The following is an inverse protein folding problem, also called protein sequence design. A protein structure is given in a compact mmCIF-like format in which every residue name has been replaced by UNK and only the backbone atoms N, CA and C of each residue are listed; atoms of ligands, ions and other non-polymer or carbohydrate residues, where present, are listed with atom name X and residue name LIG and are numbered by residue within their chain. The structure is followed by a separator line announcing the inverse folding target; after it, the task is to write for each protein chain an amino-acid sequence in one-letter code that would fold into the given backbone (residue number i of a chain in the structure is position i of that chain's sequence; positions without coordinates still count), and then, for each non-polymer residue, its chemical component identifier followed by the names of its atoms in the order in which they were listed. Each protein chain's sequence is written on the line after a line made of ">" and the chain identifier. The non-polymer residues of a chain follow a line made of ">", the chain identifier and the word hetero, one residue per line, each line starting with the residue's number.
data_IF_420893786948
#
_entry.id   IF_420893786948
#
_cell.length_a   1.000
_cell.length_b   1.000
_cell.length_c   1.000
_cell.angle_alpha   90.00
_cell.angle_beta   90.00
_cell.angle_gamma   90.00
#
_symmetry.space_group_name_H-M   'P 1'
#
loop_
_entity.id
_entity.type
_entity.pdbx_description
1 polymer ?
#
# COMPACT_ATOMS: atom_id res chain seq x y z
N UNK A 1 -4.49 -20.63 -7.80
CA UNK A 1 -6.02 -20.18 -8.03
C UNK A 1 -6.24 -19.41 -6.04
N UNK A 2 -6.42 -18.18 -6.41
CA UNK A 2 -6.18 -17.42 -5.16
C UNK A 2 -7.59 -17.01 -4.82
N UNK A 3 -8.96 -17.08 -5.86
CA UNK A 3 -9.92 -17.17 -5.54
C UNK A 3 -10.50 -17.53 -4.06
N UNK A 4 -10.00 -18.84 -3.67
CA UNK A 4 -10.64 -19.34 -2.40
C UNK A 4 -10.31 -18.79 -1.23
N UNK A 5 -9.65 -17.55 -1.32
CA UNK A 5 -9.15 -16.34 -0.20
C UNK A 5 -10.40 -15.08 -0.06
N UNK A 6 -10.72 -15.28 -1.49
CA UNK A 6 -12.07 -13.67 -1.42
C UNK A 6 -13.64 -14.15 -0.69
N UNK A 7 -13.46 -13.53 0.25
CA UNK A 7 -15.01 -13.49 0.75
C UNK A 7 -14.26 -14.42 2.61
N UNK A 8 -13.56 -14.35 2.59
CA UNK A 8 -12.95 -15.37 4.49
C UNK A 8 -12.36 -14.08 4.85
N UNK A 9 -12.01 -14.13 5.81
CA UNK A 9 -11.71 -13.16 7.32
C UNK A 9 -9.95 -13.20 6.89
N UNK A 10 -9.45 -12.17 6.97
CA UNK A 10 -7.95 -11.94 6.94
C UNK A 10 -7.75 -12.58 8.72
N UNK A 11 -6.42 -13.50 8.25
CA UNK A 11 -5.63 -13.78 9.33
C UNK A 11 -4.59 -13.54 9.66
N UNK A 12 -3.49 -13.34 9.52
CA UNK A 12 -1.92 -12.42 9.39
C UNK A 12 -1.09 -12.24 8.50
N UNK A 13 -0.55 -11.20 8.49
CA UNK A 13 0.95 -11.14 7.81
C UNK A 13 1.48 -11.82 7.82
N UNK A 14 1.73 -12.91 8.51
CA UNK A 14 3.02 -14.01 8.34
C UNK A 14 2.17 -14.99 7.58
N UNK A 15 0.94 -15.15 7.39
CA UNK A 15 0.38 -16.23 6.68
C UNK A 15 -0.27 -15.97 5.27
N UNK A 16 -0.33 -14.35 5.16
CA UNK A 16 -0.49 -14.04 3.80
C UNK A 16 0.86 -13.60 3.15
N UNK A 17 2.36 -13.90 3.86
CA UNK A 17 3.69 -13.48 3.02
C UNK A 17 4.01 -15.01 2.59
N UNK A 18 3.43 -16.17 3.22
CA UNK A 18 3.29 -17.62 2.90
C UNK A 18 2.49 -17.72 1.71
N UNK A 19 1.46 -17.69 1.69
CA UNK A 19 0.54 -17.67 0.46
C UNK A 19 1.07 -16.63 -0.97
N UNK A 20 1.68 -15.69 -0.63
CA UNK A 20 2.29 -14.84 -1.62
C UNK A 20 4.05 -14.94 -1.75
N UNK A 21 4.29 -15.92 -1.32
CA UNK A 21 5.59 -15.99 -1.18
C UNK A 21 6.04 -15.67 -2.90
N UNK A 22 5.64 -16.49 -3.41
CA UNK A 22 5.96 -16.95 -5.26
C UNK A 22 5.43 -15.63 -5.87
N UNK A 23 4.86 -14.76 -5.66
CA UNK A 23 4.35 -13.62 -6.20
C UNK A 23 5.50 -12.24 -5.98
N UNK A 24 5.73 -11.58 -6.95
CA UNK A 24 7.03 -10.81 -7.02
C UNK A 24 6.34 -9.52 -6.13
N UNK A 25 5.08 -8.75 -6.91
CA UNK A 25 3.91 -8.24 -5.93
C UNK A 25 2.71 -8.80 -5.84
N UNK A 26 2.25 -7.89 -4.43
CA UNK A 26 1.16 -8.65 -3.90
C UNK A 26 0.40 -7.42 -2.98
N UNK A 27 -0.84 -7.55 -3.13
CA UNK A 27 -1.79 -6.97 -2.33
C UNK A 27 -2.90 -7.64 -1.75
N UNK A 28 -3.49 -7.10 -0.81
CA UNK A 28 -5.01 -7.57 -0.23
C UNK A 28 -5.73 -6.87 0.43
N UNK A 29 -6.72 -6.64 -0.30
CA UNK A 29 -7.88 -5.24 0.52
C UNK A 29 -8.98 -5.96 1.07
N UNK A 30 -9.57 -5.80 2.41
CA UNK A 30 -10.40 -6.21 3.12
C UNK A 30 -11.45 -4.66 3.05
N UNK A 31 -12.76 -5.48 3.97
CA UNK A 31 -13.66 -4.19 4.09
C UNK A 31 -13.43 -4.00 5.71
N UNK A 32 -14.13 -3.15 6.24
CA UNK A 32 -14.79 -3.10 7.62
C UNK A 32 -14.88 -4.45 8.68
N UNK A 33 -15.24 -5.22 8.37
CA UNK A 33 -15.17 -6.57 8.84
C UNK A 33 -13.69 -7.50 9.01
N UNK A 34 -12.65 -7.05 8.00
CA UNK A 34 -11.29 -7.61 7.81
C UNK A 34 -12.12 -8.82 6.97
N UNK A 35 -12.75 -8.86 6.30
CA UNK A 35 -13.11 -9.83 4.76
C UNK A 35 -12.02 -9.20 3.82
N UNK A 36 -11.90 -10.28 3.12
CA UNK A 36 -11.06 -9.94 1.58
C UNK A 36 -12.25 -9.90 0.90
N UNK A 37 -11.71 -8.37 0.65
CA UNK A 37 -12.66 -8.47 -1.03
C UNK A 37 -12.07 -8.41 -2.12
N UNK A 38 -10.91 -8.24 -1.84
CA UNK A 38 -9.84 -7.94 -3.42
C UNK A 38 -8.61 -8.24 -3.37
N UNK A 39 -8.04 -9.57 -4.23
CA UNK A 39 -6.74 -9.48 -4.18
C UNK A 39 -5.85 -9.46 -5.52
N UNK A 40 -4.87 -8.44 -5.25
CA UNK A 40 -3.92 -8.34 -6.67
C UNK A 40 -2.87 -9.06 -6.36
N UNK A 41 -2.30 -9.36 -7.80
CA UNK A 41 -0.76 -9.98 -7.79
C UNK A 41 -0.27 -9.53 -8.91
N UNK A 42 1.30 -9.15 -8.88
CA UNK A 42 1.70 -8.91 -10.53
C UNK A 42 3.49 -8.93 -10.28
N UNK A 43 3.91 -9.48 -11.29
CA UNK A 43 4.98 -9.42 -11.86
C UNK A 43 5.57 -8.06 -12.21
N UNK A 44 4.96 -7.43 -12.49
CA UNK A 44 5.42 -5.72 -13.05
C UNK A 44 5.63 -5.40 -11.54
N UNK A 45 7.23 -4.51 -11.31
CA UNK A 45 7.04 -3.50 -9.88
C UNK A 45 6.55 -2.09 -10.44
N UNK A 46 5.93 -1.80 -11.92
CA UNK A 46 5.81 -0.41 -12.33
C UNK A 46 4.41 -0.05 -11.39
N UNK A 47 4.57 0.91 -10.58
CA UNK A 47 3.03 1.31 -10.16
C UNK A 47 2.20 2.39 -10.36
N UNK A 48 2.57 2.95 -11.93
CA UNK A 48 1.87 3.78 -12.41
C UNK A 48 1.32 2.95 -13.45
N UNK A 49 1.39 1.73 -13.60
CA UNK A 49 0.70 0.91 -14.66
C UNK A 49 -0.40 0.21 -14.30
N UNK A 50 -1.34 0.17 -15.14
CA UNK A 50 -2.82 -0.70 -14.82
C UNK A 50 -2.93 -2.25 -13.98
N UNK A 51 -1.32 -2.46 -13.97
CA UNK A 51 -1.12 -3.63 -13.31
C UNK A 51 -0.65 -3.86 -12.11
N UNK A 52 -0.73 -2.31 -11.55
CA UNK A 52 0.14 -2.30 -10.34
C UNK A 52 -1.07 -2.65 -9.38
N UNK A 53 -0.11 -3.35 -8.75
CA UNK A 53 -1.19 -4.10 -7.16
C UNK A 53 -1.73 -2.72 -6.31
N UNK A 54 -1.42 -1.38 -6.65
CA UNK A 54 -2.05 -0.27 -6.06
C UNK A 54 -3.04 -0.05 -6.61
N UNK A 55 -4.56 -0.04 -5.41
CA UNK A 55 -5.56 0.43 -6.34
C UNK A 55 -5.78 1.97 -6.29
N UNK A 56 -6.76 2.48 -6.93
CA UNK A 56 -6.90 4.04 -6.89
C UNK A 56 -7.48 3.94 -5.49
N UNK A 57 -6.79 5.08 -4.43
CA UNK A 57 -6.98 5.63 -3.67
C UNK A 57 -8.93 5.99 -3.10
N UNK A 58 -9.29 6.42 -4.28
CA UNK A 58 -10.98 6.50 -3.99
C UNK A 58 -11.58 4.95 -3.95
N UNK A 59 -11.20 3.71 -4.15
CA UNK A 59 -11.22 2.29 -3.73
C UNK A 59 -11.26 2.55 -2.11
N UNK A 60 -9.94 2.95 -1.84
CA UNK A 60 -9.51 2.78 0.17
C UNK A 60 -10.54 3.14 0.73
N UNK A 61 -11.77 4.28 0.25
CA UNK A 61 -12.65 4.84 1.24
C UNK A 61 -13.47 3.17 1.89
N UNK A 62 -13.38 2.61 1.10
CA UNK A 62 -14.28 1.11 1.80
C UNK A 62 -13.73 0.07 1.77
N UNK A 63 -12.54 0.09 1.02
CA UNK A 63 -11.58 -1.10 1.52
C UNK A 63 -10.31 -0.69 2.02
N UNK A 64 -9.73 -1.43 3.35
CA UNK A 64 -8.14 -1.47 3.65
C UNK A 64 -7.18 -2.05 3.10
N UNK A 65 -6.51 -1.89 2.61
CA UNK A 65 -4.84 -2.45 2.32
C UNK A 65 -4.97 -2.87 3.88
N UNK A 66 -3.84 -4.42 3.97
CA UNK A 66 -3.93 -4.95 5.03
C UNK A 66 -2.94 -6.13 4.60
N UNK A 67 -2.77 -6.59 3.76
CA UNK A 67 -1.17 -7.31 3.05
C UNK A 67 -0.74 -6.05 1.89
N UNK A 68 0.31 -5.98 1.36
CA UNK A 68 1.15 -5.16 0.91
C UNK A 68 2.68 -5.58 0.65
N UNK A 69 3.05 -6.42 -0.43
CA UNK A 69 4.35 -6.71 -0.74
C UNK A 69 4.82 -6.23 -2.27
N UNK A 70 5.86 -5.40 -2.65
CA UNK A 70 6.43 -4.60 -3.38
C UNK A 70 7.62 -4.97 -3.55
N UNK A 71 8.01 -5.92 -4.63
CA UNK A 71 9.50 -6.16 -4.50
C UNK A 71 11.04 -5.45 -4.60
N UNK A 72 10.24 -3.73 -5.04
CA UNK A 72 11.58 -3.19 -5.19
C UNK A 72 11.17 -1.32 -4.52
N UNK A 73 9.99 -1.29 -3.98
CA UNK A 73 9.12 -0.27 -3.50
C UNK A 73 8.79 -0.56 -2.54
N UNK A 74 8.51 0.23 -1.53
CA UNK A 74 7.13 0.38 -0.24
C UNK A 74 6.50 1.48 -0.33
N UNK A 75 5.14 1.47 -0.36
CA UNK A 75 4.03 1.85 -0.43
C UNK A 75 3.07 2.14 0.68
N UNK A 76 2.26 3.46 0.80
CA UNK A 76 1.34 3.88 1.56
C UNK A 76 0.33 4.95 1.16
N UNK A 77 -1.04 4.39 1.45
CA UNK A 77 -2.36 5.70 1.11
C UNK A 77 -1.58 6.74 1.95
N UNK A 78 -2.09 7.94 1.45
CA UNK A 78 -2.06 9.25 2.40
C UNK A 78 -3.22 9.72 1.87
N UNK A 79 -4.46 10.51 2.75
CA UNK A 79 -5.46 10.58 2.38
C UNK A 79 -5.70 12.26 2.36
N UNK A 80 -4.74 13.16 3.74
CA UNK A 80 -4.71 14.34 3.79
C UNK A 80 -4.20 14.56 2.54
N UNK A 81 -4.21 16.14 1.67
CA UNK A 81 -3.25 16.45 0.68
C UNK A 81 -2.05 17.61 1.44
N UNK A 82 -2.14 18.49 2.18
CA UNK A 82 -0.94 18.79 2.92
C UNK A 82 -0.24 17.62 2.96
N UNK A 83 -0.13 16.77 3.35
CA UNK A 83 0.50 15.74 4.17
C UNK A 83 1.07 15.35 2.72
N UNK A 84 0.59 14.77 1.80
CA UNK A 84 0.70 13.94 0.79
C UNK A 84 2.00 15.08 -0.12
N UNK A 85 1.32 16.14 -0.58
CA UNK A 85 2.75 16.96 -0.82
C UNK A 85 3.64 17.10 -0.43
N UNK A 86 3.73 17.30 0.70
CA UNK A 86 4.91 17.59 1.61
C UNK A 86 5.92 16.51 1.50
N UNK A 87 5.18 14.66 1.63
CA UNK A 87 6.08 13.92 1.32
C UNK A 87 6.74 14.01 -0.27
N UNK A 88 5.28 14.09 -1.17
CA UNK A 88 6.47 14.18 -2.56
C UNK A 88 7.57 14.66 -3.17
N UNK A 89 7.74 15.74 -2.42
CA UNK A 89 8.66 16.43 -2.15
C UNK A 89 10.18 15.81 -1.54
N UNK A 90 10.50 14.81 -1.08
CA UNK A 90 11.60 14.28 -0.71
C UNK A 90 12.02 13.66 -1.52
N UNK A 91 13.03 13.35 -1.26
CA UNK A 91 14.11 12.96 -2.63
C UNK A 91 13.82 11.47 -2.50
N UNK A 92 13.61 10.84 -3.64
CA UNK A 92 13.39 9.94 -4.50
C UNK A 92 11.79 8.95 -3.92
N UNK A 93 11.10 9.98 -3.16
CA UNK A 93 9.40 9.77 -3.20
C UNK A 93 8.90 9.81 -5.10
N UNK A 94 7.92 9.00 -4.85
CA UNK A 94 7.34 9.47 -5.88
C UNK A 94 5.59 9.03 -5.39
N UNK A 95 4.77 9.61 -5.86
CA UNK A 95 3.42 10.31 -5.83
C UNK A 95 2.41 9.62 -6.74
N UNK A 96 1.46 9.17 -5.75
CA UNK A 96 0.53 8.71 -7.00
C UNK A 96 -1.14 9.50 -6.52
N UNK A 97 -1.57 10.77 -6.89
CA UNK A 97 -2.71 11.35 -6.25
C UNK A 97 -4.19 10.62 -7.18
N UNK A 98 -4.81 10.68 -6.57
CA UNK A 98 -6.14 10.69 -7.03
C UNK A 98 -7.46 11.91 -6.95
N UNK A 99 -7.38 12.18 -8.00
CA UNK A 99 -8.75 13.59 -7.31
C UNK A 99 -9.96 12.90 -8.67
N UNK A 100 -10.84 13.08 -7.67
CA UNK A 100 -12.23 13.19 -7.82
C UNK A 100 -12.91 14.26 -8.22
N UNK A 101 -14.26 14.38 -8.15
CA UNK A 101 -15.14 15.41 -8.44
C UNK A 101 -15.31 16.84 -7.34
N UNK A 102 -14.81 16.22 -6.37
CA UNK A 102 -14.79 17.87 -5.14
C UNK A 102 -13.31 18.05 -4.51
N UNK A 103 -12.12 17.34 -5.13
CA UNK A 103 -10.62 17.18 -4.95
C UNK A 103 -9.82 16.62 -5.01
N UNK A 104 -8.86 16.11 -3.93
CA UNK A 104 -7.93 15.58 -3.74
C UNK A 104 -8.85 14.18 -2.68
N UNK A 105 -8.63 13.10 -3.50
CA UNK A 105 -9.17 11.54 -2.78
C UNK A 105 -8.38 10.72 -2.04
N UNK A 106 -6.90 10.94 -2.02
CA UNK A 106 -6.14 10.24 -1.76
C UNK A 106 -4.85 10.19 -2.51
N UNK A 107 -3.50 10.15 -2.13
CA UNK A 107 -2.86 9.40 -2.88
C UNK A 107 -1.57 8.46 -2.14
N UNK A 108 -1.45 8.01 -3.19
CA UNK A 108 0.19 6.81 -2.87
C UNK A 108 1.51 7.23 -2.73
N UNK A 109 1.84 7.09 -1.47
CA UNK A 109 3.37 7.60 -1.01
C UNK A 109 4.29 6.59 -1.61
N UNK A 110 5.39 6.61 -2.42
CA UNK A 110 6.20 4.99 -3.32
C UNK A 110 7.32 5.82 -3.11
N UNK A 111 8.28 4.44 -2.72
CA UNK A 111 9.50 5.03 -2.33
C UNK A 111 10.55 3.85 -2.37
N UNK A 112 11.82 3.86 -3.06
CA UNK A 112 12.40 2.60 -3.25
C UNK A 112 12.93 2.10 -1.66
N UNK A 113 12.83 0.97 -2.03
CA UNK A 113 12.87 -0.08 -0.72
C UNK A 113 12.87 -1.71 -1.25
N UNK A 114 14.21 -2.52 -1.46
CA UNK A 114 14.35 -3.52 -1.81
C UNK A 114 13.90 -4.56 -1.29
N UNK A 115 13.24 -5.72 -0.83
CA UNK A 115 12.87 -6.83 -0.19
C UNK A 115 11.88 -6.29 1.09
N UNK A 116 12.05 -5.21 1.26
CA UNK A 116 11.78 -4.81 2.50
C UNK A 116 9.72 -4.68 3.08
N UNK A 117 9.91 -5.92 3.17
CA UNK A 117 8.66 -6.47 3.99
C UNK A 117 7.99 -5.80 5.04
N UNK A 118 8.91 -5.70 6.17
CA UNK A 118 9.06 -5.59 7.31
C UNK A 118 8.59 -4.08 7.00
N UNK A 119 8.94 -2.95 6.50
CA UNK A 119 8.63 -1.13 6.20
C UNK A 119 7.64 -1.53 5.87
N UNK A 120 7.09 -1.86 4.99
CA UNK A 120 6.18 -2.05 4.13
C UNK A 120 4.36 -2.50 5.04
N UNK A 121 4.79 -3.71 6.14
CA UNK A 121 4.11 -3.77 6.92
C UNK A 121 3.52 -2.49 8.23
N UNK A 122 4.85 -2.04 8.63
CA UNK A 122 5.28 -0.67 9.47
C UNK A 122 3.94 -0.07 8.77
N UNK A 123 3.91 0.56 7.85
CA UNK A 123 2.98 1.46 7.48
C UNK A 123 1.70 1.14 7.32
N UNK A 124 1.50 -0.07 7.33
CA UNK A 124 0.31 -0.49 7.12
C UNK A 124 -0.60 -1.07 8.49
N UNK A 125 0.05 -1.71 9.21
CA UNK A 125 -0.49 -2.08 11.10
C UNK A 125 -1.06 -0.97 11.55
N UNK A 126 -0.17 -0.12 11.56
CA UNK A 126 -0.12 1.39 12.43
C UNK A 126 -1.20 2.12 11.87
N UNK A 127 -1.98 2.47 12.67
CA UNK A 127 -2.61 3.32 12.60
C UNK A 127 -2.14 4.70 12.48
N UNK A 128 -1.42 5.25 11.97
CA UNK A 128 -0.46 5.96 12.29
C UNK A 128 -0.99 7.83 12.05
N UNK A 129 -0.72 8.10 12.75
CA UNK A 129 -0.63 10.05 13.08
C UNK A 129 0.18 10.08 11.48
N UNK A 130 -0.47 10.88 10.45
CA UNK A 130 0.38 11.57 9.42
C UNK A 130 2.05 12.07 9.57
N UNK A 131 1.92 12.50 10.70
CA UNK A 131 3.61 12.88 11.47
C UNK A 131 4.81 11.45 12.06
N UNK A 132 3.79 10.52 12.08
CA UNK A 132 4.79 9.17 12.22
C UNK A 132 4.64 8.27 10.96
N UNK A 133 3.92 8.62 9.97
CA UNK A 133 3.81 7.88 9.05
C UNK A 133 5.31 8.67 8.39
N UNK A 134 5.53 9.68 8.04
CA UNK A 134 6.13 10.84 7.51
C UNK A 134 8.16 10.48 8.74
N UNK A 135 7.90 9.77 9.60
CA UNK A 135 8.91 9.82 10.52
C UNK A 135 9.58 8.23 10.05
N UNK A 136 8.56 7.10 10.13
CA UNK A 136 8.61 6.02 9.32
C UNK A 136 9.47 6.26 8.10
N UNK A 137 9.09 6.69 7.34
CA UNK A 137 9.21 7.42 5.91
C UNK A 137 10.81 7.94 5.88
N UNK A 138 11.20 9.33 6.73
CA UNK A 138 12.14 9.69 6.92
C UNK A 138 13.39 8.82 7.84
N UNK A 139 12.90 8.09 8.36
CA UNK A 139 14.28 6.41 8.65
C UNK A 139 14.74 5.75 7.61
N UNK A 140 13.46 5.24 6.81
CA UNK A 140 14.06 4.89 5.72
C UNK A 140 14.76 5.26 4.37
N UNK A 141 14.84 6.94 4.15
CA UNK A 141 15.10 7.95 3.38
C UNK A 141 16.67 7.94 3.95
N UNK A 142 17.07 7.54 4.94
CA UNK A 142 18.35 7.62 5.37
C UNK A 142 18.90 6.19 5.38
N UNK A 143 18.72 5.36 4.69
CA UNK A 143 19.35 4.05 4.53
C UNK A 143 19.90 4.12 3.32
#
# INVERSE_FOLDING_TARGET
>A
MLSWIVGTKFSSWSEMSDIFADYRNAAVYVDSEDIIQMIKVGEFDDFYTQYSVLLSPSYLKRLRVRYLKMMTYAAFPVFDQEIYESMVYLPKVKGRASYGKVGFEGGWIVYPCEGCQEAQRLHLELHLSAEKQLEILMLHLRR
#
